data_IF_993638656370
#
_entry.id   IF_993638656370
#
_cell.length_a   1.000
_cell.length_b   1.000
_cell.length_c   1.000
_cell.angle_alpha   90.00
_cell.angle_beta   90.00
_cell.angle_gamma   90.00
#
_symmetry.space_group_name_H-M   'P 1'
#
loop_
_entity.id
_entity.type
_entity.pdbx_description
1 polymer ?
#
# COMPACT_ATOMS: atom_id res chain seq x y z
N UNK A 1 -2.20 48.43 62.46
CA UNK A 1 -1.68 46.64 62.13
C UNK A 1 -2.57 46.78 60.92
N UNK A 2 -2.19 47.23 59.87
CA UNK A 2 -3.23 46.40 58.34
C UNK A 2 -2.37 45.89 57.42
N UNK A 3 -2.69 44.59 57.35
CA UNK A 3 -1.93 43.82 56.37
C UNK A 3 -2.25 43.88 54.61
N UNK A 4 -1.32 44.58 54.20
CA UNK A 4 -1.22 44.06 52.66
C UNK A 4 -1.02 43.44 51.82
N UNK A 5 -2.11 42.81 51.51
CA UNK A 5 -2.39 41.24 50.40
C UNK A 5 -1.67 42.07 49.36
N UNK A 6 -0.66 41.00 49.27
CA UNK A 6 -0.19 40.57 47.34
C UNK A 6 -1.17 40.06 46.41
N UNK A 7 -1.63 40.74 45.74
CA UNK A 7 -1.66 40.10 44.46
C UNK A 7 -0.86 39.14 43.33
N UNK A 8 -0.98 38.19 43.39
CA UNK A 8 0.12 37.19 42.45
C UNK A 8 -0.76 37.06 41.24
N UNK A 9 0.06 37.88 40.52
CA UNK A 9 -0.05 37.77 38.86
C UNK A 9 0.04 36.61 38.77
N UNK A 10 -0.68 35.86 37.36
CA UNK A 10 -0.59 34.29 36.66
C UNK A 10 0.36 34.65 35.83
N UNK A 11 2.00 33.87 36.17
CA UNK A 11 2.82 33.77 35.09
C UNK A 11 2.34 33.29 34.02
N UNK A 12 2.26 33.90 32.45
CA UNK A 12 1.63 33.32 31.29
C UNK A 12 2.61 32.25 31.07
N UNK A 13 2.39 31.12 30.87
CA UNK A 13 3.04 29.79 30.79
C UNK A 13 2.94 29.98 29.05
N UNK A 14 4.01 30.79 28.55
CA UNK A 14 4.04 30.66 27.04
C UNK A 14 4.80 29.69 26.84
N UNK A 15 3.96 28.04 26.32
CA UNK A 15 4.32 27.03 25.38
C UNK A 15 4.60 27.32 24.27
N UNK A 16 5.91 27.28 24.23
CA UNK A 16 6.27 27.04 22.75
C UNK A 16 6.20 26.02 22.26
N UNK A 17 4.84 25.82 21.29
CA UNK A 17 4.41 24.76 20.21
C UNK A 17 5.90 25.24 19.40
N UNK A 18 7.12 23.83 19.63
CA UNK A 18 7.67 23.20 18.62
C UNK A 18 6.73 22.84 17.92
N UNK A 19 6.48 23.99 16.68
CA UNK A 19 6.08 23.17 14.97
C UNK A 19 7.62 22.45 14.65
N UNK A 20 7.53 21.41 15.14
CA UNK A 20 8.56 19.91 14.37
C UNK A 20 7.91 20.15 12.38
N UNK A 21 8.73 20.99 11.63
CA UNK A 21 8.78 20.41 10.82
C UNK A 21 9.04 18.99 10.68
N UNK A 22 8.24 18.15 10.57
CA UNK A 22 8.76 17.12 9.80
C UNK A 22 9.46 16.98 8.80
N UNK A 23 10.65 17.05 9.00
CA UNK A 23 11.29 17.08 7.79
C UNK A 23 12.32 15.17 7.66
N UNK A 24 12.02 14.67 6.74
CA UNK A 24 12.01 13.30 6.75
C UNK A 24 13.64 13.35 6.99
N UNK A 25 14.19 12.58 8.02
CA UNK A 25 15.42 12.01 7.78
C UNK A 25 16.28 12.38 6.19
N UNK A 26 17.18 12.45 6.65
CA UNK A 26 18.23 12.40 5.19
C UNK A 26 19.01 11.37 5.49
N UNK A 27 19.15 10.40 4.78
CA UNK A 27 20.44 9.96 4.90
C UNK A 27 21.85 9.98 5.54
N UNK A 28 21.82 9.76 6.89
CA UNK A 28 22.41 10.63 7.68
C UNK A 28 24.18 10.08 7.29
N UNK A 29 24.95 11.14 6.99
CA UNK A 29 26.40 10.45 6.82
C UNK A 29 27.36 10.47 8.50
N UNK A 30 27.73 9.57 8.58
CA UNK A 30 28.23 9.25 10.12
C UNK A 30 29.77 8.75 9.81
N UNK A 31 30.47 9.89 10.60
CA UNK A 31 32.31 9.78 10.89
C UNK A 31 32.40 8.85 11.67
N UNK A 32 32.97 7.18 10.87
CA UNK A 32 33.43 6.61 11.47
C UNK A 32 35.16 6.68 11.37
N UNK A 33 34.68 6.44 13.42
CA UNK A 33 36.81 6.46 13.80
C UNK A 33 37.11 5.74 14.76
N UNK A 34 38.29 5.32 15.06
CA UNK A 34 38.70 4.98 16.43
C UNK A 34 39.61 6.01 17.41
N UNK A 35 40.04 6.61 16.60
CA UNK A 35 40.35 7.91 17.87
C UNK A 35 39.32 8.70 18.22
N UNK A 36 39.91 9.42 19.48
CA UNK A 36 39.26 10.15 20.65
C UNK A 36 39.75 11.39 20.24
N UNK A 37 40.44 12.14 19.08
CA UNK A 37 40.65 13.84 18.73
C UNK A 37 39.78 14.54 18.51
N UNK A 38 39.11 15.39 19.09
CA UNK A 38 38.22 16.47 18.45
C UNK A 38 38.77 17.65 18.23
N UNK A 39 37.70 18.36 17.58
CA UNK A 39 38.67 19.25 16.94
C UNK A 39 38.92 20.35 18.16
N UNK A 40 40.39 21.29 17.64
CA UNK A 40 40.42 21.57 18.87
C UNK A 40 41.51 20.79 20.03
N UNK A 41 41.21 19.67 20.28
CA UNK A 41 42.41 18.56 20.99
C UNK A 41 43.81 18.84 20.38
N UNK A 42 43.77 17.70 21.48
CA UNK A 42 45.70 17.32 20.99
C UNK A 42 45.81 16.09 20.39
N UNK A 43 46.49 15.39 19.48
CA UNK A 43 47.21 14.74 18.68
C UNK A 43 48.37 14.85 18.47
N UNK A 44 48.99 13.72 18.36
CA UNK A 44 50.58 13.77 17.89
C UNK A 44 50.77 12.69 17.14
N UNK A 45 52.06 13.90 16.09
CA UNK A 45 52.27 13.06 15.27
C UNK A 45 53.42 11.87 15.26
N UNK A 46 52.91 11.61 14.35
CA UNK A 46 53.64 9.88 14.17
C UNK A 46 54.46 10.27 12.84
N UNK A 47 56.11 9.49 12.63
CA UNK A 47 56.80 9.69 11.39
C UNK A 47 58.08 8.58 11.26
N UNK A 48 58.96 8.95 10.57
CA UNK A 48 59.85 8.00 10.23
C UNK A 48 59.69 7.36 9.35
N UNK A 49 58.16 7.61 8.88
CA UNK A 49 57.71 6.54 7.66
C UNK A 49 58.31 6.79 6.18
N UNK A 50 59.26 5.80 5.60
CA UNK A 50 59.89 6.25 4.18
C UNK A 50 59.03 5.56 3.07
N UNK A 51 59.20 5.79 1.67
CA UNK A 51 57.99 6.03 0.51
C UNK A 51 57.84 5.12 0.83
N UNK A 52 56.21 4.23 -0.05
CA UNK A 52 56.13 2.86 0.00
C UNK A 52 55.85 2.26 1.69
N UNK A 53 55.75 3.11 2.71
CA UNK A 53 55.17 2.39 3.95
C UNK A 53 53.76 2.64 3.66
N UNK A 54 53.09 2.29 4.37
CA UNK A 54 51.70 2.40 4.53
C UNK A 54 51.02 2.33 6.03
N UNK A 55 49.98 3.41 6.39
CA UNK A 55 49.69 3.25 7.83
C UNK A 55 48.22 3.39 7.41
N UNK A 56 47.04 2.72 8.13
CA UNK A 56 45.69 2.60 8.54
C UNK A 56 45.19 1.89 9.48
N UNK A 57 43.91 2.35 9.08
CA UNK A 57 42.79 1.98 10.34
C UNK A 57 41.62 0.94 10.34
N UNK A 58 41.55 0.13 10.79
CA UNK A 58 40.38 -1.14 10.64
C UNK A 58 38.88 -0.28 11.04
N UNK A 59 38.04 -0.03 10.65
CA UNK A 59 36.91 0.75 10.73
C UNK A 59 35.75 -0.27 11.30
N UNK A 60 34.58 0.21 11.35
CA UNK A 60 33.59 -1.09 11.59
C UNK A 60 32.24 -0.22 11.24
N UNK A 61 31.65 -0.90 10.08
CA UNK A 61 30.33 0.45 9.62
C UNK A 61 29.15 0.07 10.81
N UNK A 62 28.57 1.58 10.74
CA UNK A 62 27.61 1.67 11.67
C UNK A 62 26.17 1.35 11.04
N UNK A 63 25.82 1.17 9.92
CA UNK A 63 24.70 0.88 9.31
C UNK A 63 24.96 0.39 7.97
N UNK A 64 23.48 -0.55 7.59
CA UNK A 64 24.12 -0.52 5.60
C UNK A 64 23.84 0.99 5.17
N UNK A 65 24.81 0.80 3.79
CA UNK A 65 25.29 2.02 3.47
C UNK A 65 26.23 2.36 2.57
N UNK A 66 27.09 3.23 2.13
CA UNK A 66 28.07 3.23 1.03
C UNK A 66 29.22 4.31 1.91
N UNK A 67 30.86 3.80 1.70
CA UNK A 67 31.36 4.86 1.83
C UNK A 67 31.46 5.83 0.85
N UNK A 68 31.24 7.10 1.74
CA UNK A 68 31.19 8.33 0.90
C UNK A 68 32.38 9.70 0.94
N UNK A 69 33.36 9.10 2.02
CA UNK A 69 34.61 9.95 2.17
C UNK A 69 35.39 9.09 2.86
N UNK A 70 36.84 9.68 2.91
CA UNK A 70 38.08 9.26 3.78
C UNK A 70 38.29 10.62 4.50
N UNK A 71 38.98 10.80 5.34
CA UNK A 71 38.87 11.20 6.19
C UNK A 71 40.70 11.41 7.00
N UNK A 72 41.68 12.25 6.52
CA UNK A 72 43.16 12.04 7.49
C UNK A 72 43.67 13.32 8.10
N UNK A 73 44.03 13.10 9.09
CA UNK A 73 44.51 14.05 10.22
C UNK A 73 45.74 14.35 9.66
N UNK A 74 46.64 15.55 8.92
CA UNK A 74 47.45 15.77 9.12
C UNK A 74 48.30 16.80 9.61
N UNK A 75 49.06 16.43 10.36
CA UNK A 75 49.97 17.84 10.92
C UNK A 75 51.63 17.93 10.82
N UNK A 76 52.18 19.05 11.09
CA UNK A 76 53.44 19.11 10.96
C UNK A 76 53.55 19.94 12.52
N UNK A 77 55.11 19.34 12.86
CA UNK A 77 55.96 20.28 14.29
C UNK A 77 55.82 21.50 14.41
N UNK A 78 56.69 22.33 12.89
CA UNK A 78 56.76 23.86 13.14
C UNK A 78 55.13 24.09 13.00
N UNK A 79 54.24 23.51 11.76
CA UNK A 79 52.99 24.41 11.45
C UNK A 79 53.84 25.15 10.22
N UNK A 80 54.69 24.93 9.59
CA UNK A 80 55.55 25.58 8.18
C UNK A 80 55.33 24.24 6.93
N UNK A 81 55.03 23.07 7.48
CA UNK A 81 54.79 22.15 6.57
C UNK A 81 54.23 23.11 5.05
N UNK A 82 54.81 22.24 4.02
CA UNK A 82 53.99 22.38 2.88
C UNK A 82 53.10 21.59 2.29
N UNK A 83 52.22 21.52 1.22
CA UNK A 83 51.18 20.45 1.17
C UNK A 83 52.52 19.64 0.39
N UNK A 84 51.94 18.14 0.63
CA UNK A 84 52.73 16.58 -0.17
C UNK A 84 51.70 15.55 -0.45
N UNK A 85 52.38 15.09 -1.37
CA UNK A 85 51.39 14.48 -2.65
C UNK A 85 51.73 13.56 -2.04
N UNK A 86 50.85 12.04 -1.71
CA UNK A 86 51.08 10.80 -1.15
C UNK A 86 51.06 9.78 -2.45
N UNK A 87 51.19 8.87 -2.63
CA UNK A 87 50.90 7.20 -3.28
C UNK A 87 49.68 7.39 -3.32
N UNK A 88 48.70 7.17 -2.22
CA UNK A 88 47.22 7.24 -2.71
C UNK A 88 46.80 6.47 -0.97
N UNK A 89 45.63 6.29 -1.46
CA UNK A 89 44.68 6.09 0.08
C UNK A 89 43.57 4.63 -0.28
N UNK A 90 44.08 3.62 -0.21
CA UNK A 90 43.20 2.39 -0.08
C UNK A 90 41.80 2.34 1.05
N UNK A 91 41.44 1.95 0.12
CA UNK A 91 40.02 0.95 0.85
C UNK A 91 39.65 -0.47 0.95
N UNK A 92 39.76 -1.48 1.49
CA UNK A 92 40.06 -2.58 1.44
C UNK A 92 38.78 -3.05 2.71
N UNK A 93 38.52 -4.66 2.15
CA UNK A 93 37.71 -5.46 2.70
C UNK A 93 37.98 -6.11 4.26
N UNK A 94 37.37 -6.55 4.99
CA UNK A 94 37.82 -7.67 5.74
C UNK A 94 38.44 -8.92 5.38
N UNK A 95 39.34 -9.11 6.15
CA UNK A 95 40.34 -10.59 5.69
C UNK A 95 39.51 -11.40 6.59
N UNK A 96 38.63 -11.32 7.22
CA UNK A 96 37.78 -12.22 7.77
C UNK A 96 38.37 -12.93 9.27
N UNK A 97 39.63 -11.90 9.65
CA UNK A 97 40.47 -12.27 10.95
C UNK A 97 40.95 -10.93 12.07
N UNK A 98 40.00 -11.07 12.82
CA UNK A 98 39.85 -9.87 13.58
C UNK A 98 40.65 -9.93 14.25
N UNK A 99 42.16 -10.59 14.69
CA UNK A 99 43.32 -10.51 15.22
C UNK A 99 44.72 -10.62 14.07
N UNK A 100 43.97 -10.43 12.48
CA UNK A 100 45.12 -9.81 11.52
C UNK A 100 45.28 -8.66 11.13
N UNK A 101 46.64 -8.00 11.33
CA UNK A 101 46.88 -6.55 10.75
C UNK A 101 46.47 -6.39 9.29
N UNK A 102 46.34 -7.67 8.50
CA UNK A 102 46.27 -8.13 6.89
C UNK A 102 45.06 -7.61 6.55
N UNK A 103 45.03 -6.45 5.32
CA UNK A 103 43.87 -6.18 5.04
C UNK A 103 43.40 -7.18 3.98
N UNK A 104 42.06 -7.32 3.53
CA UNK A 104 41.41 -8.21 2.59
C UNK A 104 41.69 -7.76 1.56
N UNK A 105 40.77 -7.87 0.79
CA UNK A 105 40.58 -7.16 -0.84
C UNK A 105 40.09 -5.59 -1.20
N UNK A 106 41.26 -5.29 -2.21
CA UNK A 106 40.70 -4.12 -2.32
C UNK A 106 39.80 -3.69 -3.02
N UNK A 107 39.07 -2.61 -2.19
CA UNK A 107 37.14 -2.20 -2.07
C UNK A 107 37.74 -1.57 -3.31
N UNK A 108 38.52 -0.35 -3.06
CA UNK A 108 38.67 1.19 -3.59
C UNK A 108 39.53 1.96 -3.63
N UNK A 109 40.30 2.62 -4.91
CA UNK A 109 41.84 3.42 -4.54
C UNK A 109 41.55 4.60 -5.08
N UNK A 110 41.96 5.33 -4.44
CA UNK A 110 41.70 7.03 -4.30
C UNK A 110 43.64 7.62 -5.11
N UNK A 111 43.34 8.15 -5.87
CA UNK A 111 44.90 8.67 -6.53
C UNK A 111 45.75 9.44 -6.12
N UNK A 112 46.77 9.36 -5.59
CA UNK A 112 47.21 10.65 -5.32
C UNK A 112 47.35 11.97 -4.32
N UNK A 113 46.47 11.23 -3.89
CA UNK A 113 46.30 12.50 -2.45
C UNK A 113 47.17 13.35 -1.99
N UNK A 114 46.38 14.89 -1.98
CA UNK A 114 47.10 16.12 -1.89
C UNK A 114 46.54 16.50 -0.71
N UNK A 115 47.73 16.23 0.48
CA UNK A 115 47.31 16.32 2.29
C UNK A 115 47.72 17.62 2.22
N UNK A 116 47.28 18.64 2.88
CA UNK A 116 47.41 20.10 3.35
C UNK A 116 47.91 19.83 4.87
N UNK A 117 49.10 20.34 5.57
CA UNK A 117 49.19 20.16 6.52
C UNK A 117 48.69 21.09 7.60
N UNK A 118 47.95 20.80 9.12
CA UNK A 118 47.41 21.64 9.73
C UNK A 118 46.16 21.53 9.49
N UNK A 119 45.30 20.37 9.06
CA UNK A 119 44.04 19.94 8.82
C UNK A 119 43.39 18.43 8.62
N UNK A 120 42.34 18.25 8.94
CA UNK A 120 41.42 16.93 8.67
C UNK A 120 41.06 16.84 7.18
N UNK A 121 42.14 16.08 6.52
CA UNK A 121 41.87 16.67 4.81
C UNK A 121 40.87 15.30 5.02
N UNK A 122 39.80 15.89 3.58
CA UNK A 122 38.72 15.14 3.06
C UNK A 122 38.84 14.71 2.15
N UNK A 123 38.76 13.68 1.84
CA UNK A 123 38.50 13.41 -0.12
C UNK A 123 37.19 12.60 -0.36
N UNK A 124 37.05 12.52 -1.08
CA UNK A 124 35.29 12.23 -1.68
C UNK A 124 35.59 11.57 -2.94
N UNK A 125 36.62 12.14 -3.72
CA UNK A 125 36.91 11.31 -4.86
C UNK A 125 37.78 10.80 -5.19
N UNK A 126 37.67 9.55 -6.11
CA UNK A 126 38.66 9.00 -6.63
C UNK A 126 39.87 8.96 -7.37
N UNK A 127 39.71 10.39 -8.31
CA UNK A 127 40.48 10.98 -9.04
C UNK A 127 40.39 11.98 -8.59
N UNK A 128 41.75 12.83 -9.59
CA UNK A 128 42.36 14.52 -9.17
C UNK A 128 41.41 15.46 -9.38
N UNK A 129 40.56 15.50 -10.63
CA UNK A 129 39.64 16.31 -11.38
C UNK A 129 38.59 16.18 -10.53
N UNK A 130 38.05 15.21 -9.46
CA UNK A 130 37.04 15.77 -8.47
C UNK A 130 35.37 14.79 -9.51
N UNK A 131 36.12 14.28 -10.31
CA UNK A 131 34.74 13.53 -11.27
C UNK A 131 34.22 12.68 -10.45
N UNK A 132 34.48 11.17 -10.34
CA UNK A 132 34.10 10.46 -10.06
C UNK A 132 33.89 10.04 -8.40
N UNK A 133 33.07 10.24 -7.54
CA UNK A 133 32.95 10.03 -6.24
C UNK A 133 32.81 8.47 -5.84
N UNK A 134 33.40 8.73 -4.84
CA UNK A 134 33.99 7.21 -3.81
C UNK A 134 32.74 6.83 -3.77
N UNK A 135 32.12 5.48 -3.78
CA UNK A 135 30.71 4.65 -3.42
C UNK A 135 31.00 3.21 -2.86
N UNK A 136 31.71 3.01 -1.89
CA UNK A 136 31.97 1.30 -1.65
C UNK A 136 30.59 1.26 -0.97
N UNK A 137 29.28 0.02 -1.21
CA UNK A 137 28.94 -0.66 -0.72
C UNK A 137 29.37 -1.23 0.77
N UNK A 138 28.45 -0.88 1.94
CA UNK A 138 28.75 -1.69 2.77
C UNK A 138 27.50 -1.86 3.86
N UNK A 139 27.69 -3.58 4.77
CA UNK A 139 26.51 -3.46 5.55
C UNK A 139 26.69 -3.32 7.16
N UNK A 140 25.82 -3.08 8.18
CA UNK A 140 26.13 -2.74 9.09
C UNK A 140 26.81 -3.59 10.15
N UNK A 141 27.76 -3.60 10.70
CA UNK A 141 29.07 -4.18 11.84
C UNK A 141 30.00 -4.64 10.42
N UNK A 142 29.84 -4.45 8.72
CA UNK A 142 31.07 -4.45 8.22
C UNK A 142 32.45 -4.10 8.70
N UNK A 143 33.33 -4.78 8.72
CA UNK A 143 35.07 -3.88 8.83
C UNK A 143 35.75 -3.68 7.82
N UNK A 144 36.48 -2.65 7.89
CA UNK A 144 37.06 -2.21 6.52
C UNK A 144 37.89 -1.43 6.92
N UNK A 145 39.13 -1.23 5.74
CA UNK A 145 40.65 -0.72 6.64
C UNK A 145 40.11 0.81 5.51
N UNK A 146 41.11 1.35 6.11
CA UNK A 146 41.32 2.95 5.15
C UNK A 146 42.40 2.50 5.60
N UNK A 147 43.80 2.92 4.12
CA UNK A 147 45.16 3.42 4.37
C UNK A 147 45.79 4.02 3.91
N UNK A 148 46.69 4.93 3.85
CA UNK A 148 47.07 5.87 3.19
C UNK A 148 48.66 5.42 3.44
N UNK A 149 48.73 5.52 1.61
CA UNK A 149 50.11 5.03 1.71
C UNK A 149 51.45 6.19 0.83
N UNK A 150 52.38 6.11 1.67
CA UNK A 150 53.49 7.64 1.76
C UNK A 150 54.17 7.47 0.31
N UNK A 151 53.97 8.69 -0.41
CA UNK A 151 54.79 9.49 -1.65
C UNK A 151 56.15 9.45 -1.27
N UNK A 152 56.09 10.32 -0.08
CA UNK A 152 57.00 11.34 0.40
C UNK A 152 57.58 10.45 1.92
N UNK A 153 59.10 10.59 2.35
CA UNK A 153 60.08 10.18 3.35
C UNK A 153 59.41 11.62 4.84
N UNK A 154 58.89 10.76 5.82
CA UNK A 154 58.69 12.22 6.59
C UNK A 154 59.80 12.13 7.89
N UNK A 155 60.12 13.35 8.39
CA UNK A 155 61.02 13.81 8.41
C UNK A 155 60.52 15.03 9.88
N UNK A 156 59.79 14.51 11.19
CA UNK A 156 59.17 15.47 11.56
C UNK A 156 59.73 16.15 12.61
N UNK A 157 61.22 15.66 13.18
CA UNK A 157 62.11 16.91 13.75
C UNK A 157 63.08 17.63 12.49
N UNK A 158 62.01 17.58 10.91
CA UNK A 158 63.15 18.23 9.76
C UNK A 158 61.76 18.95 9.54
N UNK A 159 61.02 19.28 10.34
CA UNK A 159 59.27 20.02 10.09
C UNK A 159 58.69 19.39 8.89
N UNK A 160 58.41 17.75 8.36
CA UNK A 160 57.57 17.47 7.68
C UNK A 160 56.02 17.15 8.03
N UNK A 161 55.11 16.96 7.36
CA UNK A 161 53.81 17.05 8.01
C UNK A 161 53.78 15.60 7.91
N UNK A 162 52.80 15.03 8.56
CA UNK A 162 52.32 13.26 8.56
C UNK A 162 51.66 13.10 9.46
N UNK A 163 50.63 11.66 9.09
CA UNK A 163 49.44 11.27 10.30
C UNK A 163 49.73 11.36 11.52
N UNK A 164 49.01 11.29 11.95
CA UNK A 164 48.70 11.73 13.87
C UNK A 164 48.20 10.61 14.84
N UNK A 165 48.22 10.57 15.58
CA UNK A 165 47.53 9.61 17.00
C UNK A 165 46.82 10.28 18.12
N UNK A 166 46.31 9.92 18.45
CA UNK A 166 45.45 10.01 20.46
C UNK A 166 46.83 9.48 20.87
N UNK A 167 46.66 9.40 22.77
CA UNK A 167 47.11 8.79 23.27
C UNK A 167 46.06 7.88 24.42
N UNK A 168 45.17 7.80 24.00
CA UNK A 168 44.42 6.99 24.67
C UNK A 168 44.21 5.39 24.53
N UNK A 169 44.49 4.90 24.63
CA UNK A 169 44.37 3.17 23.91
C UNK A 169 45.52 3.11 23.27
N UNK A 170 45.43 2.41 22.57
CA UNK A 170 45.47 1.40 21.07
C UNK A 170 44.70 -0.07 21.03
N UNK A 171 43.91 0.04 19.79
CA UNK A 171 43.29 -1.19 19.43
C UNK A 171 43.69 -2.09 18.81
N UNK A 172 44.20 -2.94 19.07
CA UNK A 172 45.73 -4.19 18.51
C UNK A 172 44.32 -4.19 17.20
N UNK A 173 45.59 -4.68 16.30
CA UNK A 173 44.98 -4.80 15.18
C UNK A 173 43.87 -4.19 13.93
N UNK A 174 43.68 -2.97 14.97
CA UNK A 174 42.94 -1.92 14.39
C UNK A 174 43.26 -0.86 14.06
N UNK A 175 45.00 -0.34 14.15
CA UNK A 175 45.86 0.38 14.33
C UNK A 175 46.88 -0.78 12.97
N UNK A 176 46.84 -0.16 12.16
CA UNK A 176 48.07 -1.32 11.09
C UNK A 176 49.06 -0.25 10.05
N UNK A 177 50.28 -1.38 10.44
CA UNK A 177 51.64 -0.71 9.50
C UNK A 177 51.95 -1.52 8.56
N UNK A 178 51.96 -0.71 7.11
CA UNK A 178 52.86 -2.14 6.30
C UNK A 178 54.26 -1.26 6.49
N UNK A 179 55.07 -2.05 6.96
CA UNK A 179 56.58 -1.97 6.99
C UNK A 179 57.15 -2.19 5.71
N UNK A 180 58.48 -1.32 5.67
CA UNK A 180 59.39 -1.47 4.43
C UNK A 180 61.12 -1.99 5.35
N UNK A 181 61.38 -3.08 5.20
CA UNK A 181 60.78 -4.32 5.10
C UNK A 181 60.15 -4.74 6.16
N UNK A 182 59.40 -5.69 6.05
CA UNK A 182 58.23 -6.27 6.95
C UNK A 182 56.53 -6.58 6.67
N UNK A 183 56.32 -5.93 6.03
CA UNK A 183 54.91 -6.15 5.71
C UNK A 183 53.67 -5.79 6.29
N UNK A 184 52.71 -6.58 6.42
CA UNK A 184 51.80 -5.82 7.44
C UNK A 184 52.01 -5.96 8.91
N UNK A 185 51.63 -5.34 9.72
CA UNK A 185 52.06 -5.64 11.47
C UNK A 185 51.05 -4.47 12.24
N UNK A 186 50.82 -5.02 13.26
CA UNK A 186 50.15 -4.16 14.38
C UNK A 186 50.55 -2.82 14.61
N UNK A 187 50.44 -1.82 14.61
CA UNK A 187 51.19 -0.22 14.79
C UNK A 187 50.84 -0.68 16.04
N UNK A 188 50.31 -0.84 16.79
CA UNK A 188 50.27 -0.81 18.39
C UNK A 188 51.51 -1.33 19.13
N UNK A 189 52.08 -2.52 18.17
CA UNK A 189 53.20 -3.06 18.48
C UNK A 189 54.67 -1.98 18.88
N UNK A 190 54.36 -1.09 17.93
CA UNK A 190 56.28 -0.31 18.21
C UNK A 190 55.09 1.45 18.63
N UNK A 191 54.16 2.27 18.61
CA UNK A 191 53.88 3.17 19.33
C UNK A 191 52.10 3.04 19.12
N UNK A 192 51.60 3.00 20.65
CA UNK A 192 50.59 2.94 21.29
C UNK A 192 49.25 4.30 20.49
N UNK A 193 48.24 4.82 20.94
CA UNK A 193 47.20 5.20 20.33
C UNK A 193 46.77 4.70 18.84
N UNK A 194 45.42 5.48 18.89
CA UNK A 194 44.74 5.13 17.28
C UNK A 194 45.06 6.56 16.88
N UNK A 195 44.67 6.00 14.92
CA UNK A 195 45.57 6.98 14.37
C UNK A 195 44.10 7.39 13.93
N UNK A 196 44.57 8.73 13.70
CA UNK A 196 43.52 9.45 13.17
C UNK A 196 43.09 9.45 11.69
N UNK A 197 42.89 7.83 11.16
CA UNK A 197 42.31 8.34 9.62
C UNK A 197 40.57 7.37 10.21
N UNK A 198 39.55 8.65 9.27
CA UNK A 198 38.20 7.98 9.66
C UNK A 198 38.00 8.22 7.85
N UNK A 199 36.45 7.08 8.22
CA UNK A 199 35.62 6.76 7.31
C UNK A 199 34.32 7.92 7.16
N UNK A 200 33.94 8.41 6.01
CA UNK A 200 32.49 9.00 6.38
C UNK A 200 31.66 7.70 5.52
N UNK A 201 30.29 7.53 6.06
CA UNK A 201 29.55 5.88 5.96
C UNK A 201 27.99 7.23 5.59
N UNK A 202 27.35 7.25 4.40
CA UNK A 202 26.37 7.40 4.23
C UNK A 202 25.33 6.29 4.35
N UNK A 203 24.66 6.66 5.58
CA UNK A 203 23.48 5.70 5.83
C UNK A 203 22.23 5.47 5.27
N UNK A 204 22.05 4.07 4.47
CA UNK A 204 21.24 3.70 3.56
C UNK A 204 19.96 4.01 4.46
N UNK A 205 18.41 4.78 4.39
CA UNK A 205 17.20 5.31 4.66
C UNK A 205 16.77 4.18 5.47
N UNK A 206 16.09 3.96 6.81
CA UNK A 206 15.73 2.87 7.08
C UNK A 206 14.26 2.07 6.08
N UNK A 207 14.29 1.17 5.84
CA UNK A 207 13.67 0.42 4.90
C UNK A 207 12.48 -0.42 6.25
N UNK A 208 11.30 -0.79 5.52
CA UNK A 208 10.11 -1.78 6.15
C UNK A 208 9.10 -2.02 5.74
N UNK A 209 8.13 -3.10 6.03
CA UNK A 209 6.88 -2.96 5.83
C UNK A 209 5.76 -1.88 5.91
N UNK A 210 5.19 -1.40 4.69
CA UNK A 210 4.62 -0.66 4.45
C UNK A 210 2.78 -1.05 4.42
N UNK A 211 1.59 -1.28 5.43
CA UNK A 211 0.29 -1.68 5.18
C UNK A 211 -0.29 -0.44 4.78
N UNK A 212 -0.61 -0.45 3.18
CA UNK A 212 -1.56 0.79 2.46
C UNK A 212 -2.86 0.16 3.33
N UNK A 213 -3.25 1.38 2.61
CA UNK A 213 -5.12 1.53 3.03
C UNK A 213 -5.65 0.68 2.72
N UNK A 214 -5.61 -0.36 1.19
CA UNK A 214 -6.50 -1.28 0.87
C UNK A 214 -6.06 -2.54 1.60
N UNK A 215 -5.27 -2.70 2.68
CA UNK A 215 -4.53 -4.06 3.14
C UNK A 215 -3.53 -4.61 3.11
N UNK A 216 -2.72 -4.24 1.30
CA UNK A 216 -1.68 -4.65 0.74
C UNK A 216 -0.60 -4.09 1.38
N UNK A 217 -0.01 -5.26 2.05
CA UNK A 217 1.39 -5.21 2.26
C UNK A 217 2.88 -4.57 1.32
N UNK A 218 3.17 -3.28 1.36
CA UNK A 218 4.74 -3.36 0.10
C UNK A 218 5.73 -3.55 1.00
N UNK A 219 7.06 -4.28 1.09
CA UNK A 219 7.99 -4.54 1.59
C UNK A 219 8.96 -3.68 1.13
N UNK A 220 9.92 -3.48 2.20
CA UNK A 220 11.37 -2.73 1.62
C UNK A 220 10.96 -1.17 1.06
N UNK A 221 9.88 -0.60 1.77
CA UNK A 221 9.46 0.93 1.72
C UNK A 221 10.51 1.76 2.99
N UNK A 222 10.87 3.01 2.16
CA UNK A 222 10.90 4.08 3.44
C UNK A 222 9.78 4.89 4.00
N UNK A 223 9.88 5.65 5.33
CA UNK A 223 8.90 6.14 5.63
C UNK A 223 8.23 6.61 4.86
N UNK A 224 8.72 7.69 3.92
CA UNK A 224 8.03 8.51 3.33
C UNK A 224 7.32 7.99 2.26
N UNK A 225 8.15 7.02 1.31
CA UNK A 225 7.14 6.40 0.38
C UNK A 225 6.14 5.61 1.18
N UNK A 226 6.02 5.11 2.30
CA UNK A 226 4.85 4.94 3.02
C UNK A 226 3.34 5.76 2.98
N UNK A 227 4.19 6.91 3.71
CA UNK A 227 3.85 8.11 4.07
C UNK A 227 2.70 8.29 2.79
N UNK A 228 3.09 8.55 1.55
CA UNK A 228 2.81 8.83 0.71
C UNK A 228 1.31 8.33 0.60
N UNK A 229 1.28 6.60 0.46
CA UNK A 229 -0.57 6.35 0.15
C UNK A 229 -0.99 6.36 1.57
N UNK A 230 -0.68 7.64 2.50
CA UNK A 230 -1.98 7.21 3.80
C UNK A 230 -1.74 6.06 4.68
N UNK A 231 -0.83 5.32 4.50
CA UNK A 231 -0.53 3.97 4.78
C UNK A 231 0.21 4.08 6.30
N UNK A 232 0.37 2.46 7.32
CA UNK A 232 1.36 2.48 8.35
C UNK A 232 2.85 2.24 8.12
N UNK A 233 3.40 2.11 8.42
CA UNK A 233 4.78 1.86 8.49
C UNK A 233 5.44 1.17 9.21
N UNK A 234 5.98 0.04 9.25
CA UNK A 234 6.60 -0.67 10.34
C UNK A 234 8.15 -0.71 10.08
N UNK A 235 8.96 -0.16 10.85
CA UNK A 235 10.43 0.18 10.71
C UNK A 235 10.95 -1.24 10.99
N UNK A 236 11.81 -1.80 9.68
CA UNK A 236 12.70 -3.01 10.17
C UNK A 236 11.96 -3.99 10.29
N UNK A 237 10.80 -4.43 10.17
CA UNK A 237 9.82 -5.46 9.66
C UNK A 237 10.04 -5.47 8.19
N UNK A 238 9.40 -6.68 8.25
CA UNK A 238 9.00 -7.72 6.44
C UNK A 238 7.65 -8.18 6.82
N UNK A 239 7.09 -7.73 5.35
CA UNK A 239 5.37 -8.14 5.43
C UNK A 239 4.96 -9.74 6.05
N UNK A 240 5.94 -10.83 6.14
CA UNK A 240 5.48 -12.27 6.59
C UNK A 240 5.69 -11.79 8.21
N UNK A 241 6.34 -10.55 8.38
CA UNK A 241 5.96 -10.48 9.98
C UNK A 241 4.91 -9.47 10.49
N UNK A 242 4.07 -9.27 9.23
CA UNK A 242 3.03 -8.06 10.11
C UNK A 242 2.30 -8.86 9.09
N UNK A 243 0.52 -7.90 9.50
CA UNK A 243 -0.66 -8.58 9.46
C UNK A 243 -1.30 -6.87 9.09
N UNK A 244 -1.58 -6.77 7.69
CA UNK A 244 -2.04 -5.35 7.17
C UNK A 244 -3.50 -5.43 7.79
N UNK A 245 -4.51 -4.93 8.58
CA UNK A 245 -5.41 -4.42 8.61
C UNK A 245 -6.17 -3.42 7.72
N UNK A 246 -7.27 -3.78 6.41
CA UNK A 246 -7.45 -3.05 5.84
C UNK A 246 -8.44 -1.71 6.05
N UNK A 247 -8.07 -0.29 5.88
CA UNK A 247 -9.04 0.33 6.58
C UNK A 247 -9.57 1.63 5.20
N UNK A 248 -10.38 2.21 5.78
CA UNK A 248 -11.30 3.17 4.75
C UNK A 248 -11.83 4.44 5.17
N UNK A 249 -12.88 4.86 4.98
CA UNK A 249 -13.69 5.76 5.35
C UNK A 249 -14.89 5.04 5.90
N UNK A 250 -15.29 6.08 7.09
CA UNK A 250 -16.14 5.81 8.05
C UNK A 250 -16.84 6.41 7.79
N UNK A 251 -18.27 6.73 7.31
CA UNK A 251 -19.76 6.98 7.21
C UNK A 251 -20.85 8.01 8.30
N UNK A 252 -20.70 8.46 8.78
CA UNK A 252 -21.52 8.72 9.86
C UNK A 252 -22.55 10.11 9.83
N UNK A 253 -23.30 10.12 10.75
CA UNK A 253 -24.89 11.39 10.73
C UNK A 253 -23.43 12.37 11.32
N UNK A 254 -23.11 13.20 10.93
CA UNK A 254 -22.19 14.22 11.78
C UNK A 254 -20.60 14.39 11.15
N UNK A 255 -20.12 13.59 9.87
CA UNK A 255 -19.39 13.31 9.20
C UNK A 255 -18.98 12.02 8.63
N UNK A 256 -17.77 12.09 7.99
CA UNK A 256 -16.73 10.91 7.37
C UNK A 256 -15.45 10.75 8.19
N UNK A 257 -14.51 10.20 8.42
CA UNK A 257 -13.45 9.39 9.04
C UNK A 257 -12.88 8.88 7.92
N UNK A 258 -11.57 8.95 8.02
CA UNK A 258 -10.66 8.43 7.01
C UNK A 258 -9.73 7.43 7.92
N UNK A 259 -9.13 6.41 6.95
CA UNK A 259 -8.41 5.17 7.36
C UNK A 259 -9.16 4.89 8.98
N UNK A 260 -9.94 4.32 8.86
CA UNK A 260 -10.86 3.49 9.77
C UNK A 260 -10.89 1.98 9.55
N UNK A 261 -10.64 1.09 10.72
CA UNK A 261 -10.85 -0.24 10.45
C UNK A 261 -12.29 -0.58 10.34
N UNK A 262 -12.91 -1.35 9.05
CA UNK A 262 -14.21 -1.87 9.30
C UNK A 262 -14.81 -2.15 10.74
N UNK A 263 -14.49 -2.77 11.53
CA UNK A 263 -14.81 -3.35 13.17
C UNK A 263 -15.01 -2.03 13.35
N UNK A 264 -13.85 -1.13 13.48
CA UNK A 264 -14.18 0.04 14.22
C UNK A 264 -15.22 0.72 13.85
N UNK A 265 -15.27 0.85 12.46
CA UNK A 265 -16.41 1.77 11.80
C UNK A 265 -17.79 1.07 11.91
N UNK A 266 -18.49 0.02 12.08
CA UNK A 266 -19.34 -0.34 12.59
C UNK A 266 -19.36 -0.24 14.12
N UNK A 267 -18.59 -0.54 15.38
CA UNK A 267 -19.00 -0.43 16.39
C UNK A 267 -19.14 1.10 16.37
N UNK A 268 -18.90 2.02 15.72
CA UNK A 268 -19.66 3.17 16.07
C UNK A 268 -20.99 3.60 15.43
N UNK A 269 -21.68 2.56 14.93
CA UNK A 269 -22.48 2.98 14.19
C UNK A 269 -23.05 3.22 12.61
N UNK A 270 -21.48 3.05 12.33
CA UNK A 270 -21.13 3.85 10.91
C UNK A 270 -21.23 3.03 10.04
N UNK A 271 -20.86 3.43 8.55
CA UNK A 271 -21.39 2.86 7.31
C UNK A 271 -19.70 2.66 6.69
N UNK A 272 -19.16 1.85 6.74
CA UNK A 272 -17.80 1.47 6.30
C UNK A 272 -18.51 1.61 4.37
N UNK A 273 -17.24 2.71 4.27
CA UNK A 273 -17.45 2.81 2.15
C UNK A 273 -16.02 2.03 1.48
N UNK A 274 -15.21 0.92 1.98
CA UNK A 274 -14.74 0.25 1.77
C UNK A 274 -13.34 0.20 1.46
N UNK A 275 -12.18 -0.30 1.31
CA UNK A 275 -10.92 -0.68 1.63
C UNK A 275 -9.89 0.13 1.11
N UNK A 276 -9.27 1.26 1.40
CA UNK A 276 -8.48 2.15 0.78
C UNK A 276 -9.42 3.22 0.76
N UNK A 277 -10.47 3.45 0.30
CA UNK A 277 -11.37 4.62 0.73
C UNK A 277 -11.12 5.88 1.36
N UNK A 278 -11.04 7.16 1.28
CA UNK A 278 -11.16 8.14 1.94
C UNK A 278 -12.02 8.86 2.08
N UNK A 279 -11.89 10.20 2.92
CA UNK A 279 -12.75 11.62 3.00
C UNK A 279 -13.17 12.48 1.96
N UNK A 280 -12.25 12.54 1.19
CA UNK A 280 -11.79 13.58 0.08
C UNK A 280 -12.74 13.47 -1.12
N UNK A 281 -13.40 12.51 -1.43
CA UNK A 281 -14.21 12.01 -2.61
C UNK A 281 -15.86 11.49 -3.07
N UNK A 282 -16.34 12.82 -1.54
CA UNK A 282 -18.18 12.68 -1.85
C UNK A 282 -18.56 10.97 -1.56
N UNK A 283 -17.52 10.20 -1.07
CA UNK A 283 -17.80 9.03 -0.66
C UNK A 283 -18.74 8.57 0.67
N UNK A 284 -19.30 9.73 0.92
CA UNK A 284 -20.07 9.49 2.15
C UNK A 284 -21.44 10.27 2.08
N UNK A 285 -21.75 10.30 0.51
CA UNK A 285 -22.85 10.76 -0.67
C UNK A 285 -23.54 9.83 -0.92
N UNK A 286 -24.67 9.32 -0.38
CA UNK A 286 -25.79 8.54 -0.76
C UNK A 286 -26.15 8.73 -2.10
N UNK A 287 -26.48 7.61 -2.88
CA UNK A 287 -27.23 8.06 -3.95
C UNK A 287 -28.13 6.63 -4.30
N UNK A 288 -29.14 6.53 -5.44
CA UNK A 288 -30.35 5.71 -5.47
C UNK A 288 -28.84 4.34 -6.42
N UNK A 289 -29.45 3.06 -5.44
CA UNK A 289 -28.47 2.21 -5.74
C UNK A 289 -30.15 1.11 -6.20
N UNK A 290 -29.61 0.39 -7.45
CA UNK A 290 -30.83 -0.18 -8.31
C UNK A 290 -30.43 -1.59 -8.34
N UNK A 291 -31.79 -2.24 -7.72
CA UNK A 291 -31.73 -3.75 -7.39
C UNK A 291 -32.29 -4.60 -9.03
N UNK A 292 -31.95 -5.06 -9.16
CA UNK A 292 -32.52 -6.77 -10.80
C UNK A 292 -34.56 -6.19 -10.56
N UNK A 293 -35.01 -6.20 -9.44
CA UNK A 293 -36.48 -6.15 -9.61
C UNK A 293 -37.10 -4.82 -9.56
N UNK A 294 -35.94 -3.50 -9.87
CA UNK A 294 -36.81 -2.43 -9.85
C UNK A 294 -36.24 -1.34 -8.38
N UNK A 295 -35.99 -2.37 -7.62
CA UNK A 295 -36.26 -1.37 -6.04
C UNK A 295 -34.92 -0.68 -6.30
N UNK A 296 -35.19 0.71 -5.52
CA UNK A 296 -34.58 1.71 -5.45
C UNK A 296 -34.16 1.88 -3.38
N UNK A 297 -33.11 1.82 -3.34
CA UNK A 297 -32.48 2.12 -1.97
C UNK A 297 -31.38 3.31 -1.96
N UNK A 298 -31.19 4.32 -1.27
CA UNK A 298 -30.64 5.01 -0.89
C UNK A 298 -29.00 4.57 -0.34
N UNK A 299 -27.77 4.45 -1.05
CA UNK A 299 -26.95 3.92 -0.35
C UNK A 299 -25.89 4.04 -0.80
N UNK A 300 -24.75 4.12 0.26
CA UNK A 300 -23.49 4.67 -0.56
C UNK A 300 -23.04 3.62 -1.40
N UNK A 301 -21.75 4.37 -2.64
CA UNK A 301 -21.34 3.35 -3.55
C UNK A 301 -20.85 2.23 -3.42
N UNK A 302 -20.35 1.28 -2.22
CA UNK A 302 -19.69 0.69 -2.04
C UNK A 302 -20.40 -0.50 -1.40
N UNK A 303 -21.34 -0.01 0.07
CA UNK A 303 -22.67 -0.70 0.19
C UNK A 303 -23.28 -1.03 -1.39
N UNK A 304 -23.66 -0.62 -2.35
CA UNK A 304 -24.38 -0.64 -3.56
C UNK A 304 -24.34 -1.76 -3.94
N UNK A 305 -22.71 -1.79 -4.29
CA UNK A 305 -21.57 -2.92 -5.06
C UNK A 305 -22.11 -4.00 -4.34
N UNK A 306 -21.67 -4.21 -2.72
CA UNK A 306 -21.52 -5.13 -2.58
C UNK A 306 -22.88 -5.67 -2.11
N UNK A 307 -24.18 -5.04 -2.05
CA UNK A 307 -25.85 -5.86 -2.29
C UNK A 307 -26.25 -6.29 -3.71
N UNK A 308 -24.53 -6.14 -4.51
CA UNK A 308 -25.52 -6.49 -6.05
C UNK A 308 -26.18 -5.49 -6.72
N UNK A 309 -26.46 -4.41 -6.45
CA UNK A 309 -27.17 -3.21 -6.73
C UNK A 309 -26.16 -2.50 -8.12
N UNK A 310 -26.73 -1.37 -9.00
CA UNK A 310 -26.31 -0.95 -9.85
C UNK A 310 -26.48 0.98 -8.99
N UNK A 311 -25.28 1.35 -8.75
CA UNK A 311 -24.86 2.77 -8.28
C UNK A 311 -24.94 3.40 -9.58
N UNK A 312 -25.97 4.57 -8.79
CA UNK A 312 -26.53 5.96 -9.71
C UNK A 312 -25.41 7.32 -9.95
N UNK A 313 -25.12 7.10 -8.88
CA UNK A 313 -23.81 8.57 -8.81
C UNK A 313 -24.59 9.03 -7.42
N UNK A 314 -23.77 9.93 -6.93
CA UNK A 314 -23.64 10.95 -5.47
C UNK A 314 -24.44 11.93 -5.66
N UNK A 315 -25.73 11.39 -4.88
CA UNK A 315 -26.88 12.51 -5.06
C UNK A 315 -28.06 12.44 -5.15
N UNK A 316 -27.96 11.32 -6.39
CA UNK A 316 -29.04 10.62 -6.90
C UNK A 316 -29.93 9.91 -5.71
N UNK A 317 -31.11 10.39 -5.91
CA UNK A 317 -32.44 9.92 -5.27
C UNK A 317 -33.38 8.88 -5.79
N UNK A 318 -33.83 8.11 -4.72
CA UNK A 318 -35.02 6.96 -5.43
C UNK A 318 -36.29 8.00 -5.72
N UNK A 319 -36.59 8.90 -5.64
CA UNK A 319 -37.89 9.47 -5.92
C UNK A 319 -37.76 11.00 -6.63
N UNK A 320 -38.00 10.77 -8.03
CA UNK A 320 -38.62 9.71 -8.84
C UNK A 320 -37.77 8.50 -8.74
N UNK A 321 -38.15 7.27 -8.72
CA UNK A 321 -37.39 6.16 -9.21
C UNK A 321 -36.57 6.03 -9.99
N UNK A 322 -35.24 6.46 -10.03
CA UNK A 322 -34.51 6.49 -11.39
C UNK A 322 -34.06 4.70 -12.11
N UNK A 323 -34.76 3.75 -11.29
CA UNK A 323 -33.98 2.44 -11.44
C UNK A 323 -35.06 1.49 -12.43
N UNK A 324 -34.31 1.38 -13.51
CA UNK A 324 -35.60 0.08 -14.31
C UNK A 324 -36.37 -0.59 -13.90
N UNK A 325 -37.97 -0.28 -14.07
CA UNK A 325 -39.03 -1.29 -13.57
C UNK A 325 -38.45 -2.57 -14.49
N UNK A 326 -39.24 -3.63 -13.96
CA UNK A 326 -39.07 -4.94 -14.45
C UNK A 326 -40.20 -4.73 -15.49
N UNK A 327 -40.13 -5.62 -16.45
CA UNK A 327 -41.46 -5.42 -17.70
C UNK A 327 -41.79 -6.59 -17.73
N UNK A 328 -43.23 -6.77 -18.31
CA UNK A 328 -44.05 -7.52 -18.72
C UNK A 328 -44.67 -7.37 -19.46
N UNK A 329 -45.79 -8.43 -19.80
CA UNK A 329 -46.92 -8.73 -20.52
C UNK A 329 -47.95 -7.59 -19.93
N UNK A 330 -49.02 -7.04 -20.93
CA UNK A 330 -49.88 -6.16 -20.65
C UNK A 330 -51.30 -6.52 -21.98
N UNK A 331 -51.85 -6.84 -20.75
CA UNK A 331 -53.41 -7.14 -21.55
C UNK A 331 -54.45 -6.10 -21.49
N UNK A 332 -54.90 -5.94 -22.77
CA UNK A 332 -56.00 -4.64 -23.28
C UNK A 332 -57.13 -6.01 -23.66
N UNK A 333 -58.00 -6.72 -22.73
CA UNK A 333 -58.62 -7.60 -23.34
C UNK A 333 -57.94 -8.54 -24.20
N UNK A 334 -58.23 -9.45 -25.10
CA UNK A 334 -57.01 -10.46 -26.09
C UNK A 334 -55.40 -9.37 -26.11
N UNK A 335 -55.38 -8.33 -26.73
CA UNK A 335 -54.23 -8.02 -26.99
C UNK A 335 -53.44 -7.99 -25.83
N UNK A 336 -52.10 -8.18 -26.59
CA UNK A 336 -51.05 -8.42 -25.78
C UNK A 336 -49.65 -7.82 -26.18
N UNK A 337 -49.57 -6.38 -25.38
CA UNK A 337 -48.54 -5.49 -25.39
C UNK A 337 -47.21 -6.21 -24.37
N UNK A 338 -46.04 -6.71 -25.30
CA UNK A 338 -44.30 -7.21 -24.54
C UNK A 338 -44.09 -6.01 -23.80
N UNK A 339 -43.03 -6.09 -22.41
CA UNK A 339 -42.24 -5.81 -22.25
C UNK A 339 -42.61 -4.47 -21.74
N UNK A 340 -43.96 -3.87 -20.93
CA UNK A 340 -44.39 -3.01 -19.96
C UNK A 340 -44.40 -2.91 -18.77
N UNK A 341 -44.10 -1.77 -18.47
CA UNK A 341 -43.63 -1.76 -16.76
C UNK A 341 -44.83 -1.65 -16.27
N UNK A 342 -45.45 -2.15 -15.30
CA UNK A 342 -46.31 -2.14 -14.32
C UNK A 342 -47.51 -0.80 -14.61
N UNK A 343 -47.09 0.71 -14.39
CA UNK A 343 -47.41 1.56 -13.82
C UNK A 343 -47.82 2.17 -15.17
N UNK A 344 -47.46 1.94 -16.43
CA UNK A 344 -47.70 2.03 -17.38
C UNK A 344 -48.72 1.34 -17.97
N UNK A 345 -48.84 0.14 -18.34
CA UNK A 345 -49.75 -0.75 -18.14
C UNK A 345 -51.44 -0.48 -17.65
N UNK A 346 -50.81 -0.38 -16.42
CA UNK A 346 -52.40 0.02 -15.36
C UNK A 346 -52.82 1.66 -15.83
N UNK A 347 -52.11 2.54 -15.96
CA UNK A 347 -52.36 3.93 -16.80
C UNK A 347 -53.13 3.89 -17.94
N UNK A 348 -52.86 3.29 -18.46
CA UNK A 348 -53.34 2.94 -20.00
C UNK A 348 -54.63 1.73 -20.01
N UNK A 349 -54.95 0.91 -18.45
CA UNK A 349 -56.18 0.83 -18.75
C UNK A 349 -56.00 -0.63 -18.71
N UNK A 350 -54.84 -0.97 -18.76
CA UNK A 350 -54.93 -2.84 -19.35
C UNK A 350 -54.10 -3.28 -17.56
N UNK A 351 -54.32 -4.94 -17.80
CA UNK A 351 -53.79 -6.13 -16.98
C UNK A 351 -52.88 -6.42 -17.07
N UNK A 352 -51.62 -5.73 -16.22
CA UNK A 352 -50.63 -6.45 -15.86
C UNK A 352 -50.30 -7.80 -15.28
N UNK A 353 -49.74 -8.43 -16.32
CA UNK A 353 -49.20 -10.29 -16.37
C UNK A 353 -48.44 -10.45 -14.74
N UNK A 354 -47.74 -9.69 -14.71
CA UNK A 354 -46.10 -10.28 -13.67
C UNK A 354 -44.61 -9.70 -14.51
N UNK A 355 -43.92 -9.75 -13.81
CA UNK A 355 -42.75 -9.01 -14.58
C UNK A 355 -42.04 -10.47 -15.40
N UNK A 356 -41.32 -10.21 -16.17
CA UNK A 356 -40.46 -11.10 -16.84
C UNK A 356 -41.70 -11.57 -17.83
N UNK A 357 -42.96 -11.64 -17.75
CA UNK A 357 -44.13 -12.08 -18.77
C UNK A 357 -43.60 -11.72 -20.53
N UNK A 358 -43.95 -13.03 -21.14
CA UNK A 358 -44.33 -12.41 -22.54
C UNK A 358 -45.28 -12.32 -23.64
N UNK A 359 -45.17 -11.79 -24.55
CA UNK A 359 -46.92 -12.04 -25.00
C UNK A 359 -46.17 -13.53 -26.29
N UNK A 360 -45.57 -13.96 -26.32
CA UNK A 360 -44.71 -15.11 -26.87
C UNK A 360 -44.32 -16.29 -26.49
N UNK A 361 -44.14 -17.60 -26.72
CA UNK A 361 -44.62 -18.16 -27.67
C UNK A 361 -46.19 -18.04 -27.60
N UNK A 362 -46.56 -17.63 -25.92
CA UNK A 362 -47.61 -18.06 -25.70
C UNK A 362 -48.73 -16.84 -25.22
N UNK A 363 -49.68 -16.26 -25.75
CA UNK A 363 -50.49 -14.72 -25.52
C UNK A 363 -51.15 -15.53 -23.93
N UNK A 364 -50.80 -13.98 -22.60
CA UNK A 364 -51.25 -14.70 -21.40
C UNK A 364 -53.00 -13.38 -21.40
N UNK A 365 -52.78 -13.02 -22.22
CA UNK A 365 -54.15 -12.10 -22.65
C UNK A 365 -55.40 -12.60 -22.82
N UNK A 366 -54.94 -13.49 -23.86
CA UNK A 366 -56.03 -14.43 -24.51
C UNK A 366 -56.40 -15.40 -23.25
N UNK A 367 -58.02 -15.48 -22.46
CA UNK A 367 -58.39 -16.56 -21.28
C UNK A 367 -57.78 -17.75 -22.06
N UNK A 368 -56.97 -18.74 -21.00
CA UNK A 368 -56.45 -19.60 -21.95
C UNK A 368 -56.60 -20.89 -22.80
N UNK A 369 -56.47 -20.16 -24.29
CA UNK A 369 -57.32 -20.07 -25.70
C UNK A 369 -56.34 -21.95 -26.12
N UNK A 370 -55.21 -21.63 -25.27
CA UNK A 370 -54.26 -23.07 -25.68
C UNK A 370 -54.28 -24.27 -25.33
N UNK A 371 -55.79 -25.10 -24.63
CA UNK A 371 -55.82 -26.17 -24.28
C UNK A 371 -57.44 -26.54 -24.21
N UNK A 372 -57.86 -26.47 -25.53
CA UNK A 372 -59.18 -27.02 -25.71
C UNK A 372 -59.19 -28.51 -24.61
N UNK A 373 -60.04 -28.58 -24.18
CA UNK A 373 -59.97 -29.63 -23.40
C UNK A 373 -59.52 -29.66 -21.97
N UNK A 374 -58.93 -28.90 -21.57
CA UNK A 374 -58.49 -28.28 -20.56
C UNK A 374 -59.34 -27.94 -19.47
N UNK A 375 -59.64 -28.85 -18.81
CA UNK A 375 -61.24 -27.96 -18.00
C UNK A 375 -60.95 -27.70 -16.30
N UNK A 376 -59.56 -27.91 -15.78
CA UNK A 376 -59.66 -27.55 -14.39
C UNK A 376 -58.28 -26.38 -14.72
N UNK A 377 -57.75 -26.43 -15.61
CA UNK A 377 -56.44 -25.49 -16.02
C UNK A 377 -55.10 -25.91 -15.50
N UNK A 378 -54.75 -26.93 -15.25
CA UNK A 378 -53.50 -27.02 -15.03
C UNK A 378 -52.59 -27.52 -15.69
N UNK A 379 -52.89 -27.15 -17.23
CA UNK A 379 -51.91 -27.54 -18.29
C UNK A 379 -52.07 -29.07 -19.17
N UNK A 380 -52.36 -29.93 -18.29
CA UNK A 380 -52.49 -31.34 -19.20
C UNK A 380 -54.22 -31.39 -19.55
N UNK A 381 -54.57 -32.35 -20.33
CA UNK A 381 -55.29 -32.86 -20.73
C UNK A 381 -55.55 -34.54 -20.94
N UNK A 382 -56.68 -34.79 -19.25
CA UNK A 382 -57.10 -35.84 -19.05
C UNK A 382 -57.66 -36.36 -17.99
N UNK A 383 -57.89 -37.52 -17.80
CA UNK A 383 -58.77 -37.83 -16.79
C UNK A 383 -59.83 -37.04 -15.83
N UNK A 384 -58.61 -35.79 -14.95
CA UNK A 384 -59.29 -35.10 -13.98
C UNK A 384 -60.01 -34.13 -15.00
N UNK A 385 -60.02 -33.92 -16.39
CA UNK A 385 -60.85 -32.89 -16.97
C UNK A 385 -62.25 -33.36 -16.96
N UNK A 386 -62.62 -34.89 -17.13
CA UNK A 386 -63.51 -35.15 -17.57
C UNK A 386 -65.13 -34.82 -16.98
N UNK A 387 -64.89 -35.20 -15.16
CA UNK A 387 -65.64 -34.85 -14.44
C UNK A 387 -66.10 -33.45 -14.36
N UNK A 388 -64.91 -32.32 -14.88
CA UNK A 388 -65.16 -30.76 -15.35
C UNK A 388 -66.15 -30.36 -16.72
N UNK A 389 -65.80 -31.48 -17.59
CA UNK A 389 -66.33 -31.18 -19.12
C UNK A 389 -67.65 -31.53 -18.75
N UNK A 390 -68.25 -32.84 -18.16
CA UNK A 390 -69.80 -33.16 -17.98
C UNK A 390 -69.87 -31.83 -16.70
N UNK A 391 -69.59 -31.28 -15.86
CA UNK A 391 -70.27 -30.16 -15.36
C UNK A 391 -70.10 -28.61 -16.30
N UNK A 392 -69.80 -28.72 -17.41
CA UNK A 392 -69.67 -27.87 -18.22
C UNK A 392 -70.56 -27.85 -19.45
N UNK A 393 -71.36 -29.18 -19.56
CA UNK A 393 -72.41 -29.72 -20.20
C UNK A 393 -73.52 -29.13 -19.66
N UNK A 394 -73.86 -28.75 -18.44
CA UNK A 394 -74.77 -28.00 -17.82
C UNK A 394 -74.96 -26.90 -17.98
N UNK A 395 -74.29 -26.33 -18.64
CA UNK A 395 -74.19 -24.68 -19.31
C UNK A 395 -73.04 -23.55 -18.51
N UNK A 396 -73.25 -22.45 -19.09
CA UNK A 396 -72.02 -21.45 -18.80
C UNK A 396 -72.41 -20.99 -16.67
N UNK A 397 -73.81 -20.60 -17.23
CA UNK A 397 -74.39 -20.04 -15.93
C UNK A 397 -73.67 -21.09 -14.55
N UNK A 398 -73.83 -22.44 -14.53
CA UNK A 398 -73.47 -23.36 -13.80
C UNK A 398 -72.63 -23.92 -13.47
N UNK A 399 -71.20 -23.35 -14.01
CA UNK A 399 -69.94 -23.13 -14.32
C UNK A 399 -69.27 -23.04 -13.16
N UNK A 400 -68.81 -23.98 -12.59
CA UNK A 400 -68.23 -23.71 -10.54
C UNK A 400 -66.35 -23.32 -10.51
N UNK A 401 -65.56 -23.21 -11.81
CA UNK A 401 -64.36 -23.05 -12.16
C UNK A 401 -63.94 -21.32 -12.35
N UNK A 402 -64.19 -20.92 -11.60
CA UNK A 402 -63.70 -19.55 -12.11
C UNK A 402 -62.41 -18.98 -12.53
N UNK A 403 -61.24 -20.03 -12.25
CA UNK A 403 -60.07 -19.52 -12.62
C UNK A 403 -59.69 -20.52 -13.76
N UNK A 404 -60.74 -21.54 -14.17
CA UNK A 404 -60.60 -22.05 -15.57
C UNK A 404 -62.17 -21.71 -16.74
N UNK A 405 -61.61 -21.53 -17.84
CA UNK A 405 -62.39 -20.72 -18.89
C UNK A 405 -63.74 -22.00 -19.16
N UNK A 406 -65.02 -21.55 -18.68
CA UNK A 406 -66.20 -22.93 -19.31
C UNK A 406 -66.04 -23.23 -20.88
N UNK A 407 -65.39 -21.86 -21.64
CA UNK A 407 -65.25 -22.35 -23.28
C UNK A 407 -63.94 -23.53 -23.64
N UNK A 408 -63.33 -23.51 -22.77
CA UNK A 408 -62.14 -24.80 -22.65
C UNK A 408 -62.72 -26.37 -23.14
N UNK A 409 -63.86 -26.37 -22.77
CA UNK A 409 -64.83 -27.20 -23.15
C UNK A 409 -65.38 -27.19 -24.39
N UNK A 410 -65.54 -25.94 -25.55
CA UNK A 410 -65.89 -25.96 -26.98
C UNK A 410 -64.72 -26.74 -27.92
N UNK A 411 -64.95 -27.82 -28.27
CA UNK A 411 -64.10 -28.56 -28.97
C UNK A 411 -64.39 -28.45 -30.25
N UNK A 412 -65.53 -28.26 -30.44
CA UNK A 412 -65.80 -27.72 -31.87
C UNK A 412 -65.73 -26.58 -32.87
N UNK A 413 -65.62 -25.34 -31.87
CA UNK A 413 -65.34 -24.03 -31.94
C UNK A 413 -66.57 -23.53 -32.47
N UNK A 414 -67.84 -24.07 -32.28
CA UNK A 414 -69.05 -23.35 -32.40
C UNK A 414 -69.24 -22.14 -31.29
N UNK A 415 -68.91 -21.89 -30.54
CA UNK A 415 -68.96 -21.07 -29.16
C UNK A 415 -70.03 -21.44 -27.98
N UNK A 416 -70.11 -22.87 -28.14
CA UNK A 416 -71.08 -23.41 -27.28
C UNK A 416 -70.70 -24.49 -26.92
N UNK A 417 -70.89 -25.16 -25.37
CA UNK A 417 -70.14 -26.16 -25.02
C UNK A 417 -71.40 -27.41 -25.47
N UNK A 418 -71.46 -28.22 -25.57
CA UNK A 418 -72.87 -29.03 -25.70
C UNK A 418 -72.12 -30.85 -26.10
N UNK A 419 -73.11 -31.59 -26.24
CA UNK A 419 -73.19 -33.23 -26.61
C UNK A 419 -72.03 -32.76 -28.20
N UNK A 420 -72.11 -31.88 -29.01
CA UNK A 420 -71.00 -32.46 -30.08
C UNK A 420 -69.79 -31.70 -29.92
N UNK A 421 -69.53 -31.74 -28.74
CA UNK A 421 -68.20 -31.16 -28.15
C UNK A 421 -67.44 -32.28 -27.86
N UNK A 422 -68.58 -33.81 -27.15
CA UNK A 422 -67.63 -35.19 -26.68
C UNK A 422 -66.76 -35.63 -27.38
N UNK A 423 -66.90 -36.06 -28.52
CA UNK A 423 -66.29 -36.80 -29.78
C UNK A 423 -64.79 -35.91 -29.78
N UNK A 424 -64.53 -34.74 -29.80
CA UNK A 424 -63.32 -34.19 -30.09
C UNK A 424 -62.58 -34.11 -28.59
N UNK A 425 -63.63 -33.95 -27.58
CA UNK A 425 -62.86 -33.94 -26.05
C UNK A 425 -62.23 -35.16 -25.62
N UNK A 426 -63.29 -36.30 -26.50
CA UNK A 426 -62.51 -37.58 -26.43
C UNK A 426 -60.94 -37.64 -26.47
N UNK A 427 -61.34 -37.41 -27.94
CA UNK A 427 -59.85 -37.63 -29.19
C UNK A 427 -58.89 -36.20 -28.67
N UNK A 428 -58.86 -35.34 -27.16
CA UNK A 428 -57.81 -34.46 -27.07
C UNK A 428 -57.27 -35.51 -26.04
N UNK A 429 -57.89 -36.11 -24.97
CA UNK A 429 -57.52 -37.16 -24.02
C UNK A 429 -56.04 -37.42 -24.18
N UNK A 430 -55.49 -37.32 -23.33
CA UNK A 430 -54.13 -37.58 -23.38
C UNK A 430 -52.94 -36.67 -24.26
N UNK A 431 -53.31 -35.56 -24.69
CA UNK A 431 -52.81 -34.86 -25.43
C UNK A 431 -52.59 -33.62 -24.60
N UNK A 432 -51.02 -32.93 -24.72
CA UNK A 432 -50.27 -32.10 -24.27
C UNK A 432 -51.13 -30.83 -24.80
N UNK A 433 -51.00 -29.80 -23.93
CA UNK A 433 -51.25 -28.29 -24.43
C UNK A 433 -50.30 -27.94 -25.15
N UNK A 434 -50.62 -27.23 -26.36
CA UNK A 434 -49.24 -26.32 -27.34
C UNK A 434 -48.50 -25.37 -26.33
#
# INVERSE_FOLDING_TARGET
MTRCRRFAVPALAVTFLTLGLWVPARAEEIEVKIDSVQAGGTAFIVGDFIVGERAGTRLTCPCDGRIVAVRILWLSFFGTAQPTLENGIYIYGDNGNPNSPVPGPQLEFLEAPLMTPEFLNEFRYKDEEQTIPISVPVTEGQQFFVVLEFGESTNILGGSASVVRDLDGCQANRNILYALPGGWQNFCNFIGGDLVIRAVVDCDEPTGACCRADGVCQEDATQDQCLTYGAVWYPNQTCSQITCVPRGACCRLGGCLTLVPQSTCLSIGGVYAGPGSNCTSGVCTAGACCRADGTCNSEIQYVCATSGGVWQGAGTTCSPNPCPQPSGACCFSTFCIPGQPQPDCATAGGTWMGPLTSCTPVNPCETPSGCPGDMNCDGVINFDDIDHFVQALQGQANWPNPNCPWLNGDLSGDGNVTFDDIDPFVAAIGTSCP
#
